data_IF_460171914528
#
_entry.id   IF_460171914528
#
_cell.length_a   1.000
_cell.length_b   1.000
_cell.length_c   1.000
_cell.angle_alpha   90.00
_cell.angle_beta   90.00
_cell.angle_gamma   90.00
#
_symmetry.space_group_name_H-M   'P 1'
#
loop_
_entity.id
_entity.type
_entity.pdbx_description
1 polymer ?
#
# COMPACT_ATOMS: atom_id res chain seq x y z
N UNK A 1 -7.30 -7.21 18.32
CA UNK A 1 -6.66 -6.87 19.38
C UNK A 1 -5.26 -6.41 19.28
N UNK A 2 -4.82 -8.03 19.08
CA UNK A 2 -3.22 -7.94 19.71
C UNK A 2 -2.51 -6.85 18.28
N UNK A 3 -2.96 -6.29 17.39
CA UNK A 3 -2.55 -5.36 16.63
C UNK A 3 -2.91 -3.83 17.42
N UNK A 4 -3.19 -4.31 18.55
CA UNK A 4 -3.65 -2.61 18.90
C UNK A 4 -3.20 -2.71 20.19
N UNK A 5 -2.16 -3.37 20.54
CA UNK A 5 -1.10 -3.71 22.06
C UNK A 5 -1.99 -4.57 22.85
N UNK A 6 -2.95 -5.44 22.79
CA UNK A 6 -3.12 -6.25 23.81
C UNK A 6 -2.69 -7.44 23.65
N UNK A 7 -2.26 -7.87 25.04
CA UNK A 7 -0.95 -8.92 25.19
C UNK A 7 -2.14 -10.21 26.10
N UNK A 8 -3.14 -9.64 26.63
CA UNK A 8 -3.65 -10.88 27.33
C UNK A 8 -5.14 -11.15 27.57
N UNK A 9 -5.67 -12.53 27.43
CA UNK A 9 -7.16 -12.80 26.91
C UNK A 9 -7.52 -13.81 28.01
N UNK A 10 -8.93 -13.31 28.58
CA UNK A 10 -9.39 -14.73 29.09
C UNK A 10 -10.69 -14.77 28.37
N UNK A 11 -11.03 -16.47 28.31
CA UNK A 11 -12.36 -17.07 27.53
C UNK A 11 -13.16 -18.00 28.57
N UNK A 12 -14.11 -17.82 28.76
CA UNK A 12 -15.16 -19.05 29.28
C UNK A 12 -15.68 -19.46 27.98
N UNK A 13 -16.02 -18.76 26.56
CA UNK A 13 -16.73 -18.76 25.67
C UNK A 13 -16.19 -20.56 25.46
N UNK A 14 -15.01 -20.88 25.00
CA UNK A 14 -14.59 -22.09 24.76
C UNK A 14 -15.90 -23.29 25.62
N UNK A 15 -15.56 -23.19 26.93
CA UNK A 15 -16.64 -24.10 27.67
C UNK A 15 -18.35 -23.40 27.72
N UNK A 16 -18.67 -22.65 27.24
CA UNK A 16 -20.27 -22.15 27.32
C UNK A 16 -20.44 -22.41 25.96
N UNK A 17 -19.58 -22.24 24.78
CA UNK A 17 -19.57 -22.87 23.38
C UNK A 17 -20.03 -24.21 23.62
N UNK A 18 -19.41 -24.83 23.67
CA UNK A 18 -19.29 -26.38 23.89
C UNK A 18 -20.64 -26.70 24.41
N UNK A 19 -21.28 -26.36 25.85
CA UNK A 19 -22.49 -26.61 26.58
C UNK A 19 -23.52 -26.66 25.12
N UNK A 20 -23.26 -25.80 24.33
CA UNK A 20 -24.71 -24.70 23.63
C UNK A 20 -24.14 -25.68 21.91
N UNK A 21 -23.07 -26.89 22.10
CA UNK A 21 -23.08 -27.81 20.74
C UNK A 21 -22.49 -26.91 19.65
N UNK A 22 -21.64 -25.80 19.99
CA UNK A 22 -20.85 -25.00 19.30
C UNK A 22 -19.31 -25.17 18.58
N UNK A 23 -19.39 -25.27 17.99
CA UNK A 23 -17.81 -25.63 16.98
C UNK A 23 -16.87 -24.25 16.73
N UNK A 24 -15.69 -23.86 17.96
CA UNK A 24 -15.22 -22.95 16.95
C UNK A 24 -13.90 -22.54 16.02
N UNK A 25 -14.14 -22.06 15.44
CA UNK A 25 -13.41 -21.64 13.91
C UNK A 25 -12.32 -20.31 13.87
N UNK A 26 -11.48 -20.63 12.92
CA UNK A 26 -10.45 -19.08 12.90
C UNK A 26 -11.65 -18.47 11.87
N UNK A 27 -12.91 -18.07 11.64
CA UNK A 27 -13.52 -17.67 10.58
C UNK A 27 -15.00 -17.19 11.40
N UNK A 28 -15.35 -18.03 12.65
CA UNK A 28 -16.07 -18.20 14.07
C UNK A 28 -16.77 -18.98 14.82
N UNK A 29 -17.99 -19.22 14.65
CA UNK A 29 -18.35 -20.24 15.12
C UNK A 29 -19.74 -21.05 14.36
N UNK A 30 -19.17 -22.86 13.68
CA UNK A 30 -20.71 -23.33 13.41
C UNK A 30 -21.40 -24.42 14.76
N UNK A 31 -22.08 -24.60 14.48
CA UNK A 31 -23.24 -25.70 14.90
C UNK A 31 -23.04 -27.15 14.72
N UNK A 32 -22.50 -27.81 15.46
CA UNK A 32 -21.90 -29.08 15.58
C UNK A 32 -22.81 -30.03 14.84
N UNK A 33 -24.40 -29.85 14.98
CA UNK A 33 -25.16 -30.05 14.12
C UNK A 33 -25.06 -30.33 12.29
N UNK A 34 -24.72 -28.79 12.59
CA UNK A 34 -24.42 -28.45 11.38
C UNK A 34 -23.07 -28.66 9.94
N UNK A 35 -22.10 -29.53 10.82
CA UNK A 35 -20.88 -29.75 10.35
C UNK A 35 -20.72 -31.40 9.58
N UNK A 36 -20.71 -31.73 8.30
CA UNK A 36 -20.14 -32.56 7.60
C UNK A 36 -18.85 -33.21 7.80
N UNK A 37 -18.13 -32.18 7.76
CA UNK A 37 -16.52 -31.91 8.48
C UNK A 37 -15.96 -31.67 9.39
N UNK A 38 -14.86 -31.81 9.99
CA UNK A 38 -14.10 -31.04 11.07
C UNK A 38 -12.72 -30.75 9.99
N UNK A 39 -12.99 -28.99 9.78
CA UNK A 39 -11.95 -28.26 9.30
C UNK A 39 -10.72 -27.69 10.31
N UNK A 40 -10.24 -28.90 10.73
CA UNK A 40 -9.70 -29.12 12.03
C UNK A 40 -8.21 -30.82 12.15
N UNK A 41 -7.48 -30.06 12.48
CA UNK A 41 -6.38 -31.30 12.85
C UNK A 41 -5.77 -31.70 14.36
N UNK A 42 -6.78 -30.86 14.88
CA UNK A 42 -6.12 -31.02 16.77
C UNK A 42 -6.66 -32.48 17.17
N UNK A 43 -5.95 -33.02 18.39
CA UNK A 43 -6.68 -34.29 18.94
C UNK A 43 -7.92 -35.32 18.69
N UNK A 44 -9.04 -34.24 18.78
CA UNK A 44 -10.31 -34.59 18.89
C UNK A 44 -10.65 -34.62 17.62
N UNK A 45 -10.56 -33.76 16.85
CA UNK A 45 -10.85 -33.97 14.96
C UNK A 45 -10.03 -34.70 14.45
N UNK A 46 -8.67 -34.68 14.82
CA UNK A 46 -8.48 -36.05 13.89
C UNK A 46 -8.73 -37.59 14.11
N UNK A 47 -9.80 -37.63 15.35
CA UNK A 47 -9.86 -39.37 15.83
C UNK A 47 -11.23 -39.33 15.82
N UNK A 48 -12.09 -38.50 15.44
CA UNK A 48 -13.80 -38.25 15.29
C UNK A 48 -14.12 -37.40 14.32
N UNK A 49 -15.43 -37.73 13.51
CA UNK A 49 -16.22 -37.34 12.58
C UNK A 49 -17.63 -36.61 13.21
N UNK A 50 -17.75 -35.45 13.19
CA UNK A 50 -18.93 -34.68 13.32
C UNK A 50 -20.26 -35.66 13.83
N UNK A 51 -20.57 -36.72 13.21
CA UNK A 51 -21.28 -37.55 13.23
C UNK A 51 -21.52 -38.43 14.34
N UNK A 52 -20.23 -39.06 14.85
CA UNK A 52 -19.64 -39.75 16.00
C UNK A 52 -19.71 -38.66 17.39
N UNK A 53 -19.70 -37.49 16.80
CA UNK A 53 -19.79 -36.59 17.77
C UNK A 53 -21.32 -36.10 18.78
N UNK A 54 -21.66 -36.02 17.38
CA UNK A 54 -23.43 -35.92 17.77
C UNK A 54 -24.21 -37.23 18.08
N UNK A 55 -23.52 -38.54 18.43
CA UNK A 55 -24.08 -39.51 18.98
C UNK A 55 -23.51 -39.68 20.00
N UNK A 56 -23.05 -39.28 20.80
CA UNK A 56 -21.82 -39.29 21.95
C UNK A 56 -22.85 -38.95 22.91
N UNK A 57 -23.03 -39.74 24.45
CA UNK A 57 -23.71 -38.94 25.45
C UNK A 57 -22.86 -37.93 25.54
N UNK A 58 -23.84 -36.50 25.65
CA UNK A 58 -23.81 -35.17 25.84
C UNK A 58 -22.82 -34.86 26.99
N UNK A 59 -22.86 -35.28 28.27
CA UNK A 59 -21.22 -34.76 28.61
C UNK A 59 -20.13 -35.20 27.84
N UNK A 60 -20.31 -36.19 27.28
CA UNK A 60 -18.55 -36.54 26.48
C UNK A 60 -18.58 -35.69 25.49
N UNK A 61 -19.87 -35.43 24.96
CA UNK A 61 -19.71 -34.56 23.41
C UNK A 61 -19.50 -33.09 23.94
N UNK A 62 -20.01 -32.59 24.72
CA UNK A 62 -18.99 -31.47 25.32
C UNK A 62 -17.81 -31.60 25.39
N UNK A 63 -17.63 -32.17 26.62
CA UNK A 63 -16.06 -32.21 26.94
C UNK A 63 -15.01 -32.24 25.61
N UNK A 64 -15.04 -32.71 24.95
CA UNK A 64 -14.70 -32.99 23.12
C UNK A 64 -14.78 -31.74 22.62
N UNK A 65 -16.08 -31.11 22.57
CA UNK A 65 -16.30 -29.90 22.10
C UNK A 65 -15.37 -28.73 22.79
N UNK A 66 -15.22 -28.91 24.03
CA UNK A 66 -14.99 -27.90 24.68
C UNK A 66 -13.31 -27.99 24.46
N UNK A 67 -12.51 -29.21 24.52
CA UNK A 67 -11.54 -29.62 24.40
C UNK A 67 -10.82 -29.12 22.58
N UNK A 68 -11.88 -29.63 21.81
CA UNK A 68 -11.34 -28.48 20.20
C UNK A 68 -11.27 -27.12 20.38
N UNK A 69 -12.40 -26.35 21.07
CA UNK A 69 -12.54 -25.07 20.84
C UNK A 69 -11.58 -24.40 21.99
N UNK A 70 -10.41 -24.81 22.69
CA UNK A 70 -9.49 -24.74 23.30
C UNK A 70 -8.34 -24.73 22.59
N UNK A 71 -8.19 -25.73 21.79
CA UNK A 71 -6.96 -26.05 21.14
C UNK A 71 -7.38 -24.92 19.60
N UNK A 72 -8.46 -24.60 19.59
CA UNK A 72 -8.59 -23.82 18.41
C UNK A 72 -8.48 -22.18 18.71
N UNK A 73 -8.35 -21.69 20.04
CA UNK A 73 -7.72 -20.52 20.96
C UNK A 73 -6.56 -20.32 20.64
N UNK A 74 -6.26 -21.49 21.14
CA UNK A 74 -4.63 -22.24 21.59
C UNK A 74 -3.84 -21.92 19.91
N UNK A 75 -4.38 -22.59 19.27
CA UNK A 75 -3.62 -22.39 17.61
C UNK A 75 -3.70 -20.82 17.28
N UNK A 76 -5.07 -19.96 17.26
CA UNK A 76 -4.84 -18.64 17.06
C UNK A 76 -3.72 -17.85 17.30
N UNK A 77 -3.92 -17.73 18.80
CA UNK A 77 -2.84 -17.73 19.64
C UNK A 77 -0.79 -17.85 18.79
N UNK A 78 -0.97 -19.11 18.39
CA UNK A 78 0.53 -19.66 17.75
C UNK A 78 0.47 -18.93 16.18
N UNK A 79 -0.26 -18.81 15.87
CA UNK A 79 -0.27 -18.07 13.97
C UNK A 79 -0.18 -16.50 14.49
N UNK A 80 -1.00 -16.14 15.80
CA UNK A 80 -0.36 -14.25 15.94
C UNK A 80 1.15 -14.54 16.22
N UNK A 81 1.48 -15.28 17.08
CA UNK A 81 2.65 -14.97 17.60
C UNK A 81 3.73 -15.36 16.53
N UNK A 82 3.75 -16.28 15.79
CA UNK A 82 4.45 -16.39 14.19
C UNK A 82 4.31 -15.49 13.77
N UNK A 83 3.03 -14.25 12.97
CA UNK A 83 2.89 -13.30 12.30
C UNK A 83 3.88 -12.12 12.66
N UNK A 84 3.74 -11.91 14.41
CA UNK A 84 4.77 -11.03 14.47
C UNK A 84 5.92 -10.77 14.63
N UNK A 85 6.67 -12.55 14.99
CA UNK A 85 7.45 -12.49 14.69
C UNK A 85 8.55 -12.17 13.42
N UNK A 86 7.77 -12.90 12.13
CA UNK A 86 8.20 -12.65 10.66
C UNK A 86 7.81 -11.20 10.14
N UNK A 87 6.94 -10.57 10.68
CA UNK A 87 6.20 -9.32 10.63
C UNK A 87 4.63 -9.34 9.48
N UNK A 88 4.50 -10.21 9.81
CA UNK A 88 3.15 -10.27 8.72
C UNK A 88 1.87 -10.41 9.59
N UNK A 89 1.92 -9.46 10.34
CA UNK A 89 0.81 -9.14 11.76
C UNK A 89 -0.47 -8.69 10.88
N UNK A 90 -0.04 -7.55 10.27
CA UNK A 90 -1.08 -7.36 9.39
C UNK A 90 -2.00 -7.64 8.22
N UNK A 91 -1.24 -8.92 7.74
CA UNK A 91 -1.38 -9.70 6.41
C UNK A 91 -2.37 -10.58 7.43
N UNK A 92 -2.60 -11.10 8.55
CA UNK A 92 -3.06 -12.12 9.41
C UNK A 92 -4.58 -11.37 9.80
N UNK A 93 -4.10 -10.12 10.38
CA UNK A 93 -5.24 -9.23 10.70
C UNK A 93 -6.09 -9.44 9.69
N UNK A 94 -5.77 -8.81 8.80
CA UNK A 94 -6.53 -8.16 7.15
C UNK A 94 -7.63 -9.91 6.82
N UNK A 95 -6.85 -11.23 6.86
CA UNK A 95 -7.01 -12.60 6.70
C UNK A 95 -8.05 -12.56 7.82
N UNK A 96 -8.15 -12.38 8.75
CA UNK A 96 -9.32 -11.94 10.11
C UNK A 96 -10.34 -11.06 9.28
N UNK A 97 -9.82 -10.22 9.54
CA UNK A 97 -11.26 -9.41 8.98
C UNK A 97 -12.24 -9.52 8.30
N UNK A 98 -11.66 -10.28 7.04
CA UNK A 98 -12.46 -10.80 5.96
C UNK A 98 -13.32 -12.36 6.14
N UNK A 99 -13.64 -12.60 7.92
CA UNK A 99 -14.14 -13.84 8.33
C UNK A 99 -15.71 -13.07 8.46
N UNK A 100 -16.01 -11.92 9.10
CA UNK A 100 -16.96 -11.45 9.50
C UNK A 100 -17.25 -10.07 8.94
N UNK A 101 -18.39 -8.89 8.29
CA UNK A 101 -18.39 -8.14 7.90
C UNK A 101 -18.04 -6.93 9.14
N UNK A 102 -18.73 -7.06 10.65
CA UNK A 102 -18.11 -6.25 11.54
C UNK A 102 -16.85 -6.70 11.68
N UNK A 103 -16.11 -7.03 12.15
CA UNK A 103 -14.08 -7.63 11.58
C UNK A 103 -13.85 -6.54 10.66
N UNK A 104 -14.43 -6.71 9.44
CA UNK A 104 -14.16 -5.88 8.57
C UNK A 104 -13.92 -4.20 8.94
N UNK A 105 -15.77 -3.94 9.17
CA UNK A 105 -15.61 -2.52 9.63
C UNK A 105 -14.85 -2.25 10.68
N UNK A 106 -14.46 -3.03 11.55
CA UNK A 106 -13.43 -2.75 12.79
C UNK A 106 -12.08 -2.69 12.08
N UNK A 107 -11.76 -3.29 11.13
CA UNK A 107 -10.40 -3.08 10.64
C UNK A 107 -10.02 -1.98 9.99
N UNK A 108 -10.92 -1.84 8.74
CA UNK A 108 -11.46 0.01 8.21
C UNK A 108 -11.31 0.86 9.48
N UNK A 109 -12.21 0.86 10.62
CA UNK A 109 -12.01 1.65 11.43
C UNK A 109 -10.26 1.85 12.14
N UNK A 110 -9.05 1.25 12.16
CA UNK A 110 -8.00 1.13 12.48
C UNK A 110 -7.03 2.31 12.08
N UNK A 111 -7.84 2.65 10.21
CA UNK A 111 -7.21 3.79 9.49
C UNK A 111 -7.15 5.17 10.21
N UNK A 112 -8.34 5.78 11.16
CA UNK A 112 -8.58 6.67 12.25
C UNK A 112 -7.44 6.51 13.10
N UNK A 113 -6.69 5.53 13.76
CA UNK A 113 -5.62 5.15 14.52
C UNK A 113 -4.20 5.40 13.69
N UNK A 114 -4.24 5.36 12.69
CA UNK A 114 -2.88 4.97 11.64
C UNK A 114 -1.62 5.59 12.16
N UNK A 115 -1.82 6.94 12.73
CA UNK A 115 -0.64 7.70 13.00
C UNK A 115 -0.28 7.30 14.86
N UNK A 116 -1.21 7.00 15.60
CA UNK A 116 -0.76 5.70 17.22
C UNK A 116 0.08 4.58 16.39
N UNK A 117 -0.66 3.76 15.41
CA UNK A 117 -0.04 3.00 15.24
C UNK A 117 1.17 3.01 14.37
N UNK A 118 1.73 3.86 13.51
CA UNK A 118 2.98 3.90 13.16
C UNK A 118 3.78 4.57 13.66
N UNK A 119 3.83 5.16 14.58
CA UNK A 119 4.63 5.77 15.85
C UNK A 119 5.62 4.49 16.30
N UNK A 120 4.39 3.33 17.07
CA UNK A 120 4.90 1.85 17.45
C UNK A 120 5.22 1.02 16.62
N UNK A 121 5.10 1.12 15.75
CA UNK A 121 5.36 -0.30 14.69
C UNK A 121 6.67 0.06 14.58
N UNK A 122 7.82 -1.03 14.25
CA UNK A 122 9.03 -1.05 13.76
C UNK A 122 9.33 -0.82 12.38
N UNK A 123 10.46 -0.04 12.06
CA UNK A 123 10.81 0.83 11.33
C UNK A 123 11.46 -0.05 9.81
N UNK A 124 12.16 -1.08 10.25
CA UNK A 124 12.86 -2.33 9.77
C UNK A 124 11.91 -3.47 9.57
N UNK A 125 11.88 -3.86 8.30
CA UNK A 125 10.92 -5.09 8.29
C UNK A 125 12.00 -5.65 6.90
N UNK A 126 12.11 -7.61 7.30
CA UNK A 126 12.62 -8.13 6.46
C UNK A 126 11.99 -8.65 4.91
N UNK A 127 10.63 -8.46 5.19
CA UNK A 127 9.91 -9.06 4.55
C UNK A 127 9.35 -8.14 3.48
N UNK A 128 8.93 -8.27 2.26
CA UNK A 128 8.08 -7.16 1.45
C UNK A 128 6.37 -7.18 1.89
N UNK A 129 6.28 -6.21 2.02
CA UNK A 129 4.73 -5.70 2.11
C UNK A 129 3.85 -5.91 1.16
N UNK A 130 2.46 -6.35 1.04
CA UNK A 130 1.54 -7.21 0.85
C UNK A 130 0.24 -6.24 0.55
N UNK A 131 0.02 -5.46 -0.35
CA UNK A 131 -0.83 -4.25 -0.88
C UNK A 131 -1.98 -4.92 -1.67
N UNK A 132 -3.45 -5.56 -1.17
CA UNK A 132 -4.36 -6.10 -1.62
C UNK A 132 -5.47 -5.31 -2.14
N UNK A 133 -5.81 -3.89 -1.05
CA UNK A 133 -6.51 -2.70 -1.20
C UNK A 133 -6.56 -1.50 -0.52
N UNK A 134 -7.40 -0.78 -0.81
CA UNK A 134 -7.25 0.63 0.07
C UNK A 134 -7.17 0.43 1.23
N UNK A 135 -8.18 -0.80 2.03
CA UNK A 135 -7.64 -0.68 3.28
C UNK A 135 -6.42 -1.05 4.13
N UNK A 136 -5.54 -1.65 2.96
CA UNK A 136 -3.67 -1.84 3.47
C UNK A 136 -3.09 -0.22 3.25
N UNK A 137 -3.45 1.04 2.93
CA UNK A 137 -3.11 2.14 3.36
C UNK A 137 -2.84 2.58 4.14
N UNK A 138 -4.08 2.28 5.33
CA UNK A 138 -3.75 2.15 6.97
C UNK A 138 -2.58 1.80 7.31
N UNK A 139 -1.62 1.16 6.63
CA UNK A 139 -0.60 0.24 7.33
C UNK A 139 0.18 1.49 7.75
N UNK A 140 1.46 1.04 8.98
CA UNK A 140 2.08 1.76 9.64
C UNK A 140 2.96 2.07 8.64
N UNK A 141 3.81 1.41 7.40
CA UNK A 141 4.69 1.85 6.55
C UNK A 141 4.51 2.62 5.55
N UNK A 142 3.34 2.64 5.28
CA UNK A 142 2.44 3.37 4.27
C UNK A 142 2.55 5.06 4.85
N UNK A 143 1.85 5.07 6.07
CA UNK A 143 1.58 6.19 6.88
C UNK A 143 2.36 6.85 6.82
N UNK A 144 3.90 6.06 7.23
CA UNK A 144 5.45 6.54 7.59
C UNK A 144 5.95 6.65 6.24
N UNK A 145 5.70 6.15 5.26
CA UNK A 145 6.49 6.75 4.15
C UNK A 145 5.73 8.35 3.80
N UNK A 146 4.33 8.36 3.16
CA UNK A 146 3.52 9.55 3.21
C UNK A 146 4.14 10.74 4.21
N UNK A 147 4.16 10.71 5.86
CA UNK A 147 4.88 11.62 6.66
C UNK A 147 5.61 11.75 6.33
N UNK A 148 7.11 10.83 5.95
CA UNK A 148 8.27 11.11 6.02
C UNK A 148 8.80 12.38 4.77
N UNK A 149 7.65 11.66 3.52
CA UNK A 149 8.04 12.18 2.40
C UNK A 149 7.29 14.03 2.24
N UNK A 150 6.16 14.20 3.10
CA UNK A 150 5.71 15.40 3.15
C UNK A 150 6.55 16.21 4.16
N UNK A 151 6.89 15.91 5.21
CA UNK A 151 7.69 16.40 6.30
C UNK A 151 9.63 16.72 6.15
N UNK A 152 10.11 15.24 5.43
CA UNK A 152 11.45 15.02 5.98
C UNK A 152 12.16 15.37 4.37
N UNK A 153 11.51 14.77 2.68
CA UNK A 153 12.28 15.06 2.45
C UNK A 153 11.82 16.07 1.94
N UNK A 154 13.22 16.99 0.91
CA UNK A 154 13.74 18.22 0.54
C UNK A 154 13.56 18.69 -0.84
N UNK A 155 13.47 19.12 -1.51
CA UNK A 155 13.49 19.26 -2.84
C UNK A 155 14.41 20.51 -2.86
N UNK A 156 15.75 20.86 -3.72
CA UNK A 156 15.90 21.90 -4.19
C UNK A 156 15.20 22.79 -4.34
N UNK A 157 15.52 24.33 -3.49
CA UNK A 157 14.93 25.60 -3.31
C UNK A 157 14.06 25.93 -4.47
N UNK A 158 15.06 26.03 -5.67
CA UNK A 158 14.83 26.55 -7.11
C UNK A 158 14.12 25.14 -8.04
N UNK A 159 13.65 24.00 -7.40
CA UNK A 159 13.58 22.66 -8.38
C UNK A 159 12.68 22.78 -9.55
N UNK A 160 12.82 22.45 -10.13
CA UNK A 160 11.67 21.86 -11.57
C UNK A 160 11.71 20.17 -11.46
N UNK A 161 10.41 20.23 -10.76
CA UNK A 161 9.79 18.91 -10.61
C UNK A 161 9.27 17.97 -12.08
N UNK A 162 9.85 17.05 -12.36
CA UNK A 162 10.05 16.27 -13.12
C UNK A 162 8.68 14.93 -12.63
N UNK A 163 7.69 14.91 -13.32
CA UNK A 163 6.96 14.20 -12.63
C UNK A 163 7.02 12.92 -14.15
N UNK A 164 7.64 11.54 -14.05
CA UNK A 164 6.99 10.59 -14.91
C UNK A 164 6.85 9.20 -14.31
N UNK A 165 5.92 8.06 -15.54
CA UNK A 165 5.54 7.06 -14.75
C UNK A 165 6.53 6.35 -14.27
N UNK A 166 6.10 5.49 -13.24
CA UNK A 166 7.01 4.35 -12.97
C UNK A 166 7.00 2.88 -13.95
N UNK A 167 8.23 2.83 -14.55
CA UNK A 167 8.04 1.44 -15.34
C UNK A 167 8.44 0.71 -14.68
N UNK A 168 7.60 -0.70 -15.29
CA UNK A 168 7.01 -2.04 -15.23
C UNK A 168 8.29 -2.68 -13.93
N UNK A 169 9.29 -2.21 -14.27
CA UNK A 169 11.06 -2.94 -13.57
C UNK A 169 11.25 -1.97 -11.89
N UNK A 170 11.19 -2.79 -11.08
CA UNK A 170 11.04 -2.33 -9.91
C UNK A 170 12.70 -2.79 -9.28
N UNK A 171 13.27 -2.28 -8.35
CA UNK A 171 13.64 -0.83 -8.36
C UNK A 171 14.16 -0.12 -9.70
N UNK A 172 13.32 1.26 -9.77
CA UNK A 172 13.79 2.08 -11.08
C UNK A 172 15.41 2.26 -11.12
N UNK A 173 15.95 2.73 -10.33
CA UNK A 173 17.34 2.38 -10.18
C UNK A 173 18.21 1.79 -10.36
N UNK A 174 17.69 0.12 -10.90
CA UNK A 174 18.54 -0.93 -11.52
C UNK A 174 17.86 -1.38 -12.88
N UNK A 175 16.98 -0.26 -13.41
CA UNK A 175 16.23 -0.61 -14.81
C UNK A 175 17.56 0.17 -16.32
N UNK A 176 17.36 -0.35 -17.18
CA UNK A 176 18.30 0.63 -18.07
C UNK A 176 17.49 1.59 -18.44
N UNK A 177 16.39 1.83 -17.81
CA UNK A 177 15.84 3.37 -18.15
C UNK A 177 16.29 4.29 -17.27
N UNK A 178 16.91 3.96 -16.07
CA UNK A 178 17.99 4.80 -15.16
C UNK A 178 19.13 5.72 -16.15
N UNK A 179 19.64 4.50 -16.38
CA UNK A 179 21.12 5.35 -17.20
C UNK A 179 20.85 5.92 -18.54
N UNK A 180 19.55 5.85 -19.29
CA UNK A 180 18.84 6.68 -19.85
C UNK A 180 18.39 8.09 -19.58
N UNK A 181 17.76 8.13 -18.57
CA UNK A 181 17.40 9.06 -18.24
C UNK A 181 18.32 10.02 -17.16
N UNK A 182 19.25 9.81 -17.03
CA UNK A 182 20.66 10.33 -16.33
C UNK A 182 21.73 10.98 -17.59
N UNK A 183 21.83 10.10 -18.43
CA UNK A 183 22.46 10.97 -20.40
C UNK A 183 21.37 11.66 -20.27
N UNK A 184 20.49 11.38 -20.51
CA UNK A 184 19.62 12.83 -21.54
C UNK A 184 19.60 14.14 -20.49
N UNK A 185 19.75 14.10 -18.70
CA UNK A 185 19.33 15.08 -17.89
C UNK A 185 20.89 15.62 -18.01
N UNK A 186 21.58 15.20 -18.33
CA UNK A 186 22.79 15.46 -18.67
C UNK A 186 23.05 16.63 -19.58
N UNK A 187 22.85 16.33 -20.40
CA UNK A 187 22.21 17.61 -21.56
C UNK A 187 22.10 18.78 -21.39
N UNK A 188 21.32 18.71 -19.80
CA UNK A 188 20.86 20.42 -19.30
C UNK A 188 22.29 20.92 -18.55
N UNK A 189 23.06 20.42 -18.61
CA UNK A 189 24.23 20.83 -17.75
C UNK A 189 23.84 21.05 -17.01
N UNK A 190 24.58 22.23 -15.62
CA UNK A 190 24.49 23.02 -14.64
C UNK A 190 22.69 22.85 -14.05
N UNK A 191 21.93 23.25 -14.54
CA UNK A 191 20.54 22.89 -14.49
C UNK A 191 19.66 21.55 -14.01
N UNK A 192 20.50 20.64 -14.63
CA UNK A 192 20.59 19.31 -14.23
C UNK A 192 20.58 19.02 -12.37
N UNK A 193 21.23 19.75 -12.00
CA UNK A 193 20.87 19.78 -10.83
C UNK A 193 19.50 20.57 -9.58
N UNK A 194 19.54 21.31 -10.57
CA UNK A 194 18.04 22.01 -10.23
C UNK A 194 16.85 20.64 -10.36
N UNK A 195 16.96 19.67 -10.77
CA UNK A 195 15.75 19.07 -11.60
C UNK A 195 15.59 17.90 -10.88
N UNK A 196 14.04 17.79 -9.66
CA UNK A 196 14.17 16.97 -8.85
C UNK A 196 12.95 15.88 -9.78
N UNK A 197 13.27 14.87 -9.58
CA UNK A 197 12.90 13.77 -10.78
C UNK A 197 12.04 12.85 -9.39
N UNK A 198 10.90 12.42 -9.65
CA UNK A 198 9.67 11.87 -9.19
C UNK A 198 8.85 10.90 -10.22
N UNK A 199 8.67 9.52 -9.59
CA UNK A 199 8.16 8.72 -10.42
C UNK A 199 6.60 8.41 -9.69
N UNK A 200 5.80 8.96 -10.18
CA UNK A 200 4.09 8.13 -10.09
C UNK A 200 3.96 6.74 -10.54
N UNK A 201 3.25 6.60 -9.19
CA UNK A 201 3.04 4.90 -9.53
C UNK A 201 1.74 4.62 -7.86
N UNK A 202 0.96 3.13 -8.25
CA UNK A 202 0.21 2.70 -7.76
C UNK A 202 1.40 1.66 -6.65
N UNK A 203 0.63 1.88 -5.60
CA UNK A 203 0.23 2.40 -4.93
C UNK A 203 0.49 3.49 -3.73
N UNK A 204 1.59 3.89 -4.57
CA UNK A 204 2.07 4.80 -3.56
C UNK A 204 2.23 6.53 -3.97
N UNK A 205 1.33 6.83 -5.18
CA UNK A 205 1.34 7.88 -5.56
C UNK A 205 2.44 8.70 -5.67
N UNK A 206 3.62 9.23 -5.49
CA UNK A 206 4.66 10.20 -6.07
C UNK A 206 5.91 9.18 -4.99
N UNK A 207 7.12 9.05 -5.71
CA UNK A 207 8.09 8.48 -5.20
C UNK A 207 9.40 9.30 -5.66
N UNK A 208 10.12 9.83 -5.00
CA UNK A 208 11.12 10.73 -5.13
C UNK A 208 12.20 9.82 -5.36
N UNK A 209 13.18 10.02 -6.70
CA UNK A 209 14.20 8.88 -7.43
C UNK A 209 15.08 8.23 -5.97
N UNK A 210 15.36 9.37 -5.17
CA UNK A 210 16.27 8.71 -4.18
C UNK A 210 15.90 7.83 -3.16
N UNK A 211 14.42 7.46 -3.27
CA UNK A 211 13.69 6.52 -1.98
C UNK A 211 13.12 5.52 -2.67
N UNK A 212 13.45 5.95 -4.40
CA UNK A 212 12.68 4.72 -4.89
C UNK A 212 13.20 2.70 -4.00
N UNK A 213 14.52 3.00 -3.62
CA UNK A 213 14.93 1.74 -2.62
C UNK A 213 14.44 1.35 -1.60
N UNK A 214 13.67 2.43 -0.89
CA UNK A 214 13.47 2.20 0.74
C UNK A 214 12.23 1.88 0.73
N UNK A 215 12.12 0.69 1.42
CA UNK A 215 10.74 -0.10 2.07
C UNK A 215 9.83 0.62 2.29
N UNK A 216 8.58 0.71 2.14
CA UNK A 216 8.09 -0.55 1.22
C UNK A 216 7.75 -0.47 -0.54
N UNK A 217 8.91 0.55 -0.94
CA UNK A 217 8.78 1.22 -2.04
C UNK A 217 8.84 0.34 -3.42
N UNK A 218 10.18 -0.45 -3.58
CA UNK A 218 10.35 -1.84 -4.08
C UNK A 218 10.33 -3.02 -3.56
N UNK A 219 10.01 -3.35 -2.13
CA UNK A 219 9.89 -4.08 -1.60
C UNK A 219 8.19 -4.52 -1.29
N UNK A 220 7.51 -4.59 -2.41
CA UNK A 220 5.76 -4.66 -2.07
C UNK A 220 5.31 -5.86 -3.40
N UNK A 221 4.62 -6.29 -2.98
CA UNK A 221 3.20 -7.31 -3.88
C UNK A 221 2.04 -6.33 -3.57
N UNK A 222 1.52 -6.06 -5.54
CA UNK A 222 0.04 -5.25 -5.55
C UNK A 222 -0.88 -5.96 -5.98
N UNK A 223 -2.04 -5.86 -5.47
CA UNK A 223 -3.13 -7.24 -6.19
C UNK A 223 -4.05 -6.19 -6.99
N UNK A 224 -3.64 -4.80 -7.61
CA UNK A 224 -4.19 -3.85 -7.95
C UNK A 224 -5.12 -2.74 -7.57
N UNK A 225 -5.32 -2.14 -8.33
CA UNK A 225 -5.98 -0.57 -7.75
C UNK A 225 -7.64 -1.03 -7.37
N UNK A 226 -7.58 -0.11 -6.59
CA UNK A 226 -9.03 -0.05 -6.59
C UNK A 226 -9.40 1.63 -6.19
N UNK A 227 -10.64 2.05 -6.24
CA UNK A 227 -10.46 3.58 -6.50
C UNK A 227 -10.24 4.26 -5.31
N UNK A 228 -10.04 3.98 -3.64
CA UNK A 228 -9.38 4.42 -2.55
C UNK A 228 -7.87 4.50 -3.11
N UNK A 229 -7.33 3.41 -3.97
CA UNK A 229 -5.91 3.40 -4.24
C UNK A 229 -5.41 4.51 -4.85
N UNK A 230 -6.40 4.84 -6.16
CA UNK A 230 -6.36 5.79 -7.15
C UNK A 230 -5.85 7.17 -6.28
N UNK A 231 -7.10 7.29 -5.65
CA UNK A 231 -7.59 8.52 -5.08
C UNK A 231 -6.22 9.13 -3.91
N UNK A 232 -6.00 7.69 -3.31
CA UNK A 232 -4.70 8.06 -1.97
C UNK A 232 -3.27 8.30 -2.87
N UNK A 233 -3.16 7.81 -4.21
CA UNK A 233 -1.82 8.03 -4.60
C UNK A 233 -2.08 9.84 -5.27
N UNK A 234 -3.42 9.84 -6.06
CA UNK A 234 -3.10 11.56 -6.92
C UNK A 234 -3.00 12.23 -5.46
N UNK A 235 -4.03 12.40 -4.30
CA UNK A 235 -3.68 13.19 -3.45
C UNK A 235 -2.27 13.56 -2.77
N UNK A 236 -2.03 12.07 -2.53
CA UNK A 236 -0.33 12.52 -1.66
C UNK A 236 0.45 13.23 -2.90
N UNK A 237 0.38 12.54 -4.57
CA UNK A 237 1.31 13.46 -5.52
C UNK A 237 1.16 14.96 -5.06
N UNK A 238 -0.23 15.42 -5.38
CA UNK A 238 -0.32 16.70 -4.79
C UNK A 238 -0.52 17.18 -3.97
N UNK A 239 -0.54 16.73 -2.57
CA UNK A 239 0.12 17.23 -1.24
C UNK A 239 1.68 17.62 -1.34
N UNK A 240 2.23 16.29 -1.97
CA UNK A 240 3.40 16.67 -2.16
C UNK A 240 3.90 17.98 -3.13
N UNK A 241 3.66 17.95 -4.16
CA UNK A 241 3.62 19.29 -4.86
C UNK A 241 3.43 20.81 -4.09
N UNK A 242 2.12 20.71 -3.41
CA UNK A 242 1.62 21.50 -2.62
C UNK A 242 2.74 21.90 -1.83
N UNK A 243 3.31 20.75 -1.18
CA UNK A 243 4.60 21.17 0.29
C UNK A 243 5.99 21.65 -0.50
N UNK A 244 6.17 21.21 -1.55
CA UNK A 244 7.72 21.05 -1.67
C UNK A 244 7.68 22.54 -2.81
N UNK A 245 8.88 22.91 -2.17
CA UNK A 245 9.31 24.72 -3.35
C UNK A 245 9.37 24.06 -4.33
N UNK A 246 9.16 24.65 -5.33
CA UNK A 246 9.52 24.75 -6.79
C UNK A 246 9.21 25.66 -7.72
N UNK A 247 9.95 25.84 -8.82
CA UNK A 247 9.66 26.95 -9.98
C UNK A 247 8.70 26.03 -11.14
N UNK A 248 8.85 25.14 -11.05
CA UNK A 248 7.60 24.60 -12.20
C UNK A 248 7.57 23.01 -12.11
N UNK A 249 6.34 22.43 -12.60
CA UNK A 249 6.52 21.12 -12.68
C UNK A 249 6.25 20.68 -14.15
N UNK A 250 6.78 19.88 -14.29
CA UNK A 250 6.47 19.34 -15.90
C UNK A 250 5.97 17.84 -15.42
N UNK A 251 4.47 17.53 -16.10
CA UNK A 251 4.09 16.20 -15.68
C UNK A 251 4.05 15.34 -17.07
N UNK A 252 4.65 14.44 -16.96
CA UNK A 252 5.19 13.57 -18.51
C UNK A 252 3.95 12.68 -18.36
N UNK A 253 2.72 12.67 -19.40
CA UNK A 253 1.63 11.55 -18.94
C UNK A 253 1.64 10.47 -20.06
N UNK A 254 1.56 9.30 -19.52
CA UNK A 254 1.90 7.99 -20.57
C UNK A 254 0.04 7.26 -20.81
N UNK A 255 -1.07 8.34 -20.63
CA UNK A 255 -2.40 8.41 -20.67
C UNK A 255 -3.03 6.90 -20.03
N UNK A 256 -2.40 6.70 -19.03
CA UNK A 256 -2.98 5.64 -17.51
C UNK A 256 -4.03 6.54 -17.16
N UNK A 257 -4.87 6.10 -16.76
CA UNK A 257 -5.94 6.16 -15.61
C UNK A 257 -5.67 7.41 -14.74
N UNK A 258 -4.26 6.50 -13.96
CA UNK A 258 -3.71 7.23 -12.86
C UNK A 258 -2.67 8.88 -13.37
N UNK A 259 -2.47 8.75 -14.88
CA UNK A 259 -1.55 10.39 -15.34
C UNK A 259 -3.11 10.82 -15.52
N UNK A 260 -4.11 10.58 -16.41
CA UNK A 260 -4.99 11.63 -16.51
C UNK A 260 -5.83 12.16 -14.72
N UNK A 261 -5.72 11.55 -14.12
CA UNK A 261 -6.35 11.57 -12.70
C UNK A 261 -5.20 12.99 -11.92
N UNK A 262 -3.99 12.52 -12.50
CA UNK A 262 -2.73 13.28 -11.57
C UNK A 262 -3.00 14.40 -12.44
N UNK A 263 -3.32 14.55 -13.66
CA UNK A 263 -3.01 15.60 -14.21
C UNK A 263 -4.33 17.09 -13.95
N UNK A 264 -5.25 16.10 -13.75
CA UNK A 264 -6.50 17.03 -12.81
C UNK A 264 -5.84 17.50 -11.56
N UNK A 265 -5.81 16.87 -10.78
CA UNK A 265 -5.50 17.46 -9.78
C UNK A 265 -4.22 17.86 -9.29
N UNK A 266 -3.43 18.32 -10.41
CA UNK A 266 -2.25 18.97 -10.00
C UNK A 266 -2.36 20.34 -11.19
N UNK A 267 -3.11 20.24 -11.70
CA UNK A 267 -3.50 21.67 -12.44
C UNK A 267 -4.17 22.61 -10.78
N UNK A 268 -5.25 21.65 -10.31
CA UNK A 268 -5.38 22.54 -9.26
C UNK A 268 -5.00 23.10 -8.61
N UNK A 269 -3.63 22.00 -7.69
CA UNK A 269 -2.79 21.86 -6.86
C UNK A 269 -1.60 22.97 -7.04
N UNK A 270 -1.36 23.80 -8.63
CA UNK A 270 -0.24 24.36 -9.04
C UNK A 270 -1.25 25.68 -9.22
N UNK A 271 -2.55 25.86 -9.61
CA UNK A 271 -3.29 26.62 -9.48
C UNK A 271 -3.28 27.75 -8.38
N UNK A 272 -3.34 26.94 -7.15
CA UNK A 272 -3.18 27.05 -5.75
C UNK A 272 -1.80 28.07 -5.48
N UNK A 273 -1.01 27.04 -5.63
CA UNK A 273 0.48 27.74 -5.34
C UNK A 273 1.00 28.38 -6.38
N UNK A 274 0.58 29.15 -7.59
CA UNK A 274 1.21 29.81 -8.57
C UNK A 274 2.16 29.01 -9.12
N UNK A 275 2.68 27.92 -9.20
CA UNK A 275 3.30 26.95 -10.03
C UNK A 275 3.02 26.50 -11.66
N UNK A 276 3.63 27.57 -12.29
CA UNK A 276 3.71 26.66 -13.77
C UNK A 276 3.51 25.17 -13.92
N UNK A 277 2.24 24.56 -14.32
CA UNK A 277 2.54 23.35 -14.65
C UNK A 277 2.10 23.15 -16.73
N UNK A 278 3.35 22.35 -16.79
CA UNK A 278 3.49 21.98 -18.65
C UNK A 278 3.28 20.11 -17.63
N UNK A 279 2.42 19.59 -19.12
CA UNK A 279 2.22 18.71 -19.31
C UNK A 279 2.70 18.17 -20.74
N UNK A 280 3.34 17.15 -20.81
CA UNK A 280 4.09 16.43 -22.18
C UNK A 280 2.91 15.00 -22.31
N UNK A 281 1.95 14.37 -23.15
CA UNK A 281 2.03 13.34 -23.63
C UNK A 281 2.61 12.85 -24.30
N UNK A 282 2.49 11.28 -23.74
CA UNK A 282 3.66 10.32 -24.94
C UNK A 282 3.42 9.11 -24.49
N UNK A 283 2.93 8.04 -25.92
CA UNK A 283 2.82 6.70 -25.75
C UNK A 283 3.49 6.25 -25.05
N UNK A 284 4.92 6.73 -25.29
CA UNK A 284 6.18 6.04 -24.37
C UNK A 284 7.10 6.96 -24.07
N UNK A 285 6.72 7.25 -22.68
CA UNK A 285 7.47 8.12 -21.88
C UNK A 285 9.31 7.73 -22.19
N UNK A 286 9.42 6.53 -21.82
CA UNK A 286 10.76 6.29 -21.87
C UNK A 286 11.90 5.95 -23.58
N UNK A 287 11.19 6.79 -24.45
CA UNK A 287 11.96 6.07 -25.68
C UNK A 287 13.21 7.56 -25.73
N UNK A 288 14.10 7.44 -26.72
CA UNK A 288 15.06 8.35 -26.65
C UNK A 288 14.50 9.67 -27.07
N UNK A 289 13.26 9.80 -27.98
CA UNK A 289 12.59 10.69 -28.67
C UNK A 289 12.20 11.35 -27.55
N UNK A 290 10.79 10.87 -26.75
CA UNK A 290 10.60 11.36 -25.36
C UNK A 290 10.77 11.78 -24.27
N UNK A 291 12.59 10.97 -24.43
CA UNK A 291 13.44 11.73 -23.09
C UNK A 291 14.12 13.54 -23.91
N UNK A 292 13.99 13.33 -24.87
CA UNK A 292 14.86 14.83 -25.60
C UNK A 292 13.83 15.93 -25.35
N UNK A 293 12.65 15.30 -25.60
CA UNK A 293 11.61 16.04 -25.47
C UNK A 293 11.26 16.75 -24.02
N UNK A 294 11.22 15.88 -23.27
CA UNK A 294 11.40 16.24 -21.60
C UNK A 294 12.35 17.40 -21.17
N UNK A 295 13.81 17.15 -22.04
CA UNK A 295 14.99 17.91 -21.87
C UNK A 295 14.68 19.17 -22.26
N UNK A 296 14.11 19.07 -23.42
CA UNK A 296 14.09 20.28 -24.26
C UNK A 296 12.88 21.36 -23.31
N UNK A 297 11.86 20.33 -23.09
CA UNK A 297 10.55 21.20 -22.38
C UNK A 297 11.36 21.33 -20.95
N UNK A 298 12.11 21.11 -20.07
CA UNK A 298 12.60 21.76 -18.91
C UNK A 298 13.17 22.96 -19.19
N UNK A 299 14.54 22.67 -19.72
CA UNK A 299 15.12 23.83 -19.95
C UNK A 299 14.74 25.28 -20.59
N UNK A 300 12.94 24.88 -21.01
CA UNK A 300 12.67 26.38 -21.41
C UNK A 300 11.55 26.42 -20.08
N UNK A 301 11.04 25.80 -19.36
CA UNK A 301 10.33 26.12 -17.88
C UNK A 301 11.54 26.76 -17.33
N UNK A 302 13.09 26.50 -17.19
CA UNK A 302 14.30 27.05 -16.61
C UNK A 302 14.11 28.92 -16.61
N UNK A 303 13.87 29.13 -17.82
CA UNK A 303 13.99 30.52 -18.78
C UNK A 303 12.62 31.17 -18.36
N UNK A 304 11.79 30.25 -17.45
CA UNK A 304 10.31 31.50 -17.19
C UNK A 304 9.47 31.13 -18.84
N UNK A 305 9.69 30.49 -20.08
CA UNK A 305 8.73 30.52 -20.90
C UNK A 305 7.91 29.39 -20.81
N UNK A 306 6.58 29.30 -20.89
CA UNK A 306 5.77 28.48 -21.02
C UNK A 306 5.66 27.95 -22.43
N UNK A 307 6.19 27.06 -23.01
CA UNK A 307 5.97 26.01 -23.79
C UNK A 307 4.87 25.98 -24.79
N UNK A 308 3.95 26.39 -24.78
CA UNK A 308 2.58 26.73 -25.20
C UNK A 308 2.69 26.96 -26.61
N UNK A 309 3.58 27.55 -27.35
CA UNK A 309 3.86 28.43 -28.46
C UNK A 309 4.52 27.29 -29.42
N UNK A 310 5.58 26.15 -29.27
CA UNK A 310 6.20 25.40 -29.70
C UNK A 310 5.57 24.03 -30.05
N UNK A 311 4.98 23.19 -29.72
CA UNK A 311 4.29 22.11 -29.88
C UNK A 311 3.08 21.81 -30.58
N UNK A 312 2.82 22.77 -30.44
CA UNK A 312 1.75 22.66 -31.58
C UNK A 312 1.93 22.64 -33.01
N UNK A 313 2.94 22.22 -33.65
CA UNK A 313 3.14 21.61 -35.17
C UNK A 313 4.52 20.50 -35.15
N UNK A 314 4.37 19.62 -34.75
CA UNK A 314 4.14 18.03 -35.02
C UNK A 314 3.46 17.05 -34.67
N UNK A 315 2.81 16.54 -35.11
CA UNK A 315 1.59 16.46 -35.69
C UNK A 315 0.70 15.80 -36.55
N UNK A 316 1.74 15.10 -37.74
CA UNK A 316 1.45 14.36 -38.70
C UNK A 316 1.66 12.89 -38.16
#
# INVERSE_FOLDING_TARGET
>A
AVALGCDTFDSAAYAIFARDGRYMTEAGTARLEELAYFPCSCPVCAKYEPSELLEMPERERVRLLAMHNLYACLRELRFIKQAIREGSLWELLMLRAHAHPSLLKAARKLASYSDVLEERSPVARKRGTFIFSSADLARPEVVRFRKRLLKRFSTPKSALLLLLPYPPERPFSRSPHYDRLLSALSGLGELARDVQVCLYTLPFGLVPLELDQVHPLSQHEFAGADEGILRWAVELAADFVRSKPSRAVLLVSDGSELAEELEVKLREACGCEGKPLLVLRRANPWSEESLRSIVAALAELAKGRHPSKLFTGLGE
#
